data_IF_722714186942
#
_entry.id   IF_722714186942
#
_cell.length_a   1.000
_cell.length_b   1.000
_cell.length_c   1.000
_cell.angle_alpha   90.00
_cell.angle_beta   90.00
_cell.angle_gamma   90.00
#
_symmetry.space_group_name_H-M   'P 1'
#
loop_
_entity.id
_entity.type
_entity.pdbx_description
1 polymer ?
#
# COMPACT_ATOMS: atom_id res chain seq x y z
N UNK A 1 22.35 55.42 37.17
CA UNK A 1 20.52 55.38 37.10
C UNK A 1 20.94 55.00 35.06
N UNK A 2 20.62 53.96 35.16
CA UNK A 2 20.27 53.52 33.93
C UNK A 2 19.18 52.37 33.76
N UNK A 3 17.59 52.87 33.47
CA UNK A 3 16.69 51.66 33.32
C UNK A 3 16.99 50.63 31.96
N UNK A 4 16.74 49.91 32.11
CA UNK A 4 17.02 48.49 30.81
C UNK A 4 15.28 48.27 30.98
N UNK A 5 14.96 49.05 29.61
CA UNK A 5 13.32 48.57 29.23
C UNK A 5 12.97 47.45 28.97
N UNK A 6 12.33 46.49 29.02
CA UNK A 6 12.02 44.95 28.93
C UNK A 6 10.90 45.26 27.87
N UNK A 7 11.30 44.32 26.46
CA UNK A 7 10.33 44.19 25.32
C UNK A 7 8.82 43.80 25.74
N UNK A 8 8.26 44.46 25.48
CA UNK A 8 6.48 44.27 25.20
C UNK A 8 6.53 42.99 24.48
N UNK A 9 5.49 41.87 25.57
CA UNK A 9 5.20 40.84 24.75
C UNK A 9 4.13 41.03 23.30
N UNK A 10 4.39 40.17 22.50
CA UNK A 10 3.72 40.24 21.08
C UNK A 10 1.96 39.80 21.36
N UNK A 11 1.41 40.68 20.33
CA UNK A 11 0.05 40.65 20.63
C UNK A 11 -0.42 39.06 20.23
N UNK A 12 -1.62 39.12 20.94
CA UNK A 12 -2.43 37.83 20.70
C UNK A 12 -2.75 37.57 19.41
N UNK A 13 -2.75 36.25 18.88
CA UNK A 13 -2.89 35.82 17.46
C UNK A 13 -4.81 36.15 17.04
N UNK A 14 -4.78 36.26 16.12
CA UNK A 14 -6.68 36.82 15.60
C UNK A 14 -7.02 35.78 15.74
N UNK A 15 -8.49 36.25 16.80
CA UNK A 15 -9.87 34.80 16.61
C UNK A 15 -10.24 34.87 15.40
N UNK A 16 -9.87 33.29 14.89
CA UNK A 16 -10.74 33.29 13.48
C UNK A 16 -12.09 33.03 13.99
N UNK A 17 -13.03 34.17 13.28
CA UNK A 17 -14.86 33.96 13.30
C UNK A 17 -15.27 32.49 12.77
N UNK A 18 -15.98 32.21 13.43
CA UNK A 18 -16.86 30.90 13.33
C UNK A 18 -17.13 31.67 11.78
N UNK A 19 -17.15 30.85 10.49
CA UNK A 19 -18.40 30.93 9.62
C UNK A 19 -19.71 29.96 10.21
N UNK A 20 -20.31 31.37 10.26
CA UNK A 20 -22.24 30.75 9.85
C UNK A 20 -22.55 30.23 8.59
N UNK A 21 -22.87 29.38 8.81
CA UNK A 21 -23.79 28.21 8.13
C UNK A 21 -24.70 29.18 7.44
N UNK A 22 -24.63 29.93 6.26
CA UNK A 22 -26.21 30.61 5.72
C UNK A 22 -27.39 29.48 5.52
N UNK A 23 -27.70 29.21 6.24
CA UNK A 23 -29.02 29.13 5.91
C UNK A 23 -29.75 29.33 4.61
N UNK A 24 -29.76 28.95 3.70
CA UNK A 24 -30.70 29.82 1.99
C UNK A 24 -31.97 29.68 2.51
N UNK A 25 -32.73 30.52 2.93
CA UNK A 25 -34.48 31.48 3.13
C UNK A 25 -35.12 31.37 2.09
N UNK A 26 -35.21 30.32 1.49
CA UNK A 26 -36.55 30.44 0.44
C UNK A 26 -37.69 31.59 0.71
N UNK A 27 -38.07 32.45 0.72
CA UNK A 27 -39.31 33.13 0.52
C UNK A 27 -40.44 32.53 -0.33
N UNK A 28 -41.11 32.38 0.00
CA UNK A 28 -42.78 31.91 -0.18
C UNK A 28 -43.59 32.44 0.19
N UNK A 29 -44.47 33.13 -0.47
CA UNK A 29 -45.29 34.26 -0.03
C UNK A 29 -46.79 33.38 0.30
N UNK A 30 -47.18 33.70 1.65
CA UNK A 30 -48.62 33.75 1.99
C UNK A 30 -49.47 33.62 1.05
N UNK A 31 -50.67 32.77 0.73
CA UNK A 31 -51.76 32.98 0.51
C UNK A 31 -52.33 31.36 1.69
N UNK A 32 -52.98 31.71 2.66
CA UNK A 32 -54.13 32.20 2.99
C UNK A 32 -55.18 31.28 3.01
N UNK A 33 -55.77 30.22 3.64
CA UNK A 33 -57.04 29.08 3.69
C UNK A 33 -56.97 28.24 5.05
N UNK A 34 -57.91 27.56 6.02
CA UNK A 34 -57.87 27.52 6.80
C UNK A 34 -57.51 25.67 7.16
N UNK A 35 -57.03 25.67 8.56
CA UNK A 35 -57.48 24.91 9.42
C UNK A 35 -58.50 23.74 9.10
N UNK A 36 -57.70 22.42 8.58
CA UNK A 36 -58.31 21.34 8.61
C UNK A 36 -57.36 20.03 9.38
N UNK A 37 -58.13 19.60 10.36
CA UNK A 37 -57.88 18.51 11.12
C UNK A 37 -57.39 17.07 10.32
N UNK A 38 -56.32 16.65 10.44
CA UNK A 38 -56.36 15.83 9.83
C UNK A 38 -55.31 14.62 10.85
N UNK A 39 -56.24 13.40 11.56
CA UNK A 39 -56.09 12.77 12.47
C UNK A 39 -54.51 12.42 12.28
N UNK A 40 -54.18 11.87 13.58
CA UNK A 40 -52.78 11.28 13.68
C UNK A 40 -53.38 9.58 12.76
N UNK A 41 -52.07 9.82 12.25
CA UNK A 41 -52.00 8.13 11.91
C UNK A 41 -50.37 8.09 11.93
N UNK A 42 -50.07 7.32 13.46
CA UNK A 42 -48.89 7.30 13.56
C UNK A 42 -48.73 5.68 13.26
N UNK A 43 -48.21 5.67 12.15
CA UNK A 43 -47.71 4.70 11.21
C UNK A 43 -46.62 4.06 11.52
N UNK A 44 -46.29 3.54 13.04
CA UNK A 44 -44.81 2.75 13.40
C UNK A 44 -44.27 2.18 12.11
N UNK A 45 -43.43 2.84 11.40
CA UNK A 45 -42.75 2.06 10.28
C UNK A 45 -41.50 1.47 11.46
N UNK A 46 -41.84 -0.35 11.52
CA UNK A 46 -41.14 -0.89 12.40
C UNK A 46 -40.21 -1.05 11.15
N UNK A 47 -39.01 -0.31 10.95
CA UNK A 47 -37.89 -0.10 10.08
C UNK A 47 -37.54 -1.79 10.66
N UNK A 48 -37.11 -3.17 9.18
CA UNK A 48 -37.05 -4.13 9.92
C UNK A 48 -35.64 -4.39 9.83
N UNK A 49 -34.47 -3.90 10.83
CA UNK A 49 -33.67 -4.41 10.57
C UNK A 49 -33.32 -6.16 10.05
N UNK A 50 -33.13 -6.09 8.99
CA UNK A 50 -32.48 -7.05 8.56
C UNK A 50 -31.10 -6.97 9.04
N UNK A 51 -30.79 -8.17 9.75
CA UNK A 51 -29.08 -8.69 10.06
C UNK A 51 -28.78 -8.66 8.05
N UNK A 52 -27.77 -7.56 8.17
CA UNK A 52 -26.79 -8.12 7.72
C UNK A 52 -26.27 -9.44 7.11
N UNK A 53 -27.06 -10.12 6.67
CA UNK A 53 -26.29 -11.44 6.13
C UNK A 53 -24.85 -10.86 5.08
N UNK A 54 -24.22 -11.13 5.89
CA UNK A 54 -22.74 -11.15 5.43
C UNK A 54 -22.66 -12.29 4.73
N UNK A 55 -23.58 -12.62 3.39
CA UNK A 55 -22.92 -13.51 2.35
C UNK A 55 -21.85 -13.65 2.76
N UNK A 56 -21.15 -14.90 3.33
CA UNK A 56 -19.50 -14.89 3.30
C UNK A 56 -19.13 -15.58 2.13
N UNK A 57 -18.62 -14.36 1.11
CA UNK A 57 -18.49 -14.97 -0.37
C UNK A 57 -17.39 -16.29 0.28
N UNK A 58 -17.95 -17.40 -0.05
CA UNK A 58 -17.76 -18.64 0.03
C UNK A 58 -16.40 -17.92 -1.43
N UNK A 59 -15.61 -18.00 -1.25
CA UNK A 59 -14.55 -18.35 -1.94
C UNK A 59 -14.76 -19.61 -2.37
N UNK A 60 -14.93 -20.01 -3.64
CA UNK A 60 -15.59 -21.03 -4.39
C UNK A 60 -14.71 -22.80 -3.38
N UNK A 61 -15.69 -23.15 -2.83
CA UNK A 61 -14.93 -24.29 -1.71
C UNK A 61 -13.83 -25.02 -2.16
N UNK A 62 -12.42 -24.79 -1.74
CA UNK A 62 -11.42 -25.53 -1.97
C UNK A 62 -11.32 -26.68 -2.44
N UNK A 63 -12.36 -27.64 -2.73
CA UNK A 63 -12.24 -28.11 -3.68
C UNK A 63 -12.02 -28.07 -5.38
N UNK A 64 -10.42 -27.81 -5.33
CA UNK A 64 -9.93 -27.85 -6.47
C UNK A 64 -9.06 -29.04 -6.60
N UNK A 65 -9.89 -29.78 -7.87
CA UNK A 65 -8.67 -30.93 -8.27
C UNK A 65 -7.62 -30.53 -9.49
N UNK A 66 -6.48 -29.99 -8.02
CA UNK A 66 -5.69 -29.34 -9.02
C UNK A 66 -4.35 -30.64 -8.33
N UNK A 67 -3.44 -30.74 -9.74
CA UNK A 67 -2.24 -32.07 -9.15
C UNK A 67 -1.14 -31.28 -7.95
N UNK A 68 -1.07 -32.19 -7.53
CA UNK A 68 -0.18 -31.70 -6.27
C UNK A 68 1.32 -31.03 -6.94
N UNK A 69 2.08 -30.25 -6.85
CA UNK A 69 3.36 -29.81 -7.02
C UNK A 69 4.72 -30.68 -6.78
N UNK A 70 4.62 -31.29 -5.42
CA UNK A 70 4.87 -32.43 -5.12
C UNK A 70 5.31 -33.43 -5.82
N UNK A 71 4.14 -33.48 -6.88
CA UNK A 71 4.15 -34.93 -7.31
C UNK A 71 4.53 -34.65 -8.85
N UNK A 72 5.70 -35.98 -9.25
CA UNK A 72 6.57 -36.04 -9.98
C UNK A 72 5.64 -36.34 -11.60
N UNK A 73 4.63 -36.86 -11.66
CA UNK A 73 3.70 -37.03 -12.82
C UNK A 73 3.13 -35.56 -13.38
N UNK A 74 2.86 -34.65 -12.30
CA UNK A 74 2.54 -33.28 -12.54
C UNK A 74 3.10 -32.61 -13.71
N UNK A 75 4.18 -32.80 -14.23
CA UNK A 75 5.61 -31.98 -14.47
C UNK A 75 5.79 -33.23 -15.92
N UNK A 76 6.09 -31.79 -17.23
CA UNK A 76 5.95 -32.38 -18.37
C UNK A 76 7.63 -32.98 -18.20
N UNK A 77 8.05 -34.53 -17.96
CA UNK A 77 9.40 -34.99 -17.88
C UNK A 77 9.27 -36.12 -16.20
N UNK A 78 7.98 -36.18 -15.82
CA UNK A 78 7.96 -37.00 -14.11
C UNK A 78 9.09 -36.33 -13.69
N UNK A 79 8.90 -35.58 -13.16
CA UNK A 79 10.03 -34.63 -12.29
C UNK A 79 10.02 -33.35 -11.57
N UNK A 80 9.97 -33.25 -10.44
CA UNK A 80 9.39 -31.86 -10.03
C UNK A 80 11.07 -31.19 -9.73
N UNK A 81 10.39 -29.88 -10.42
CA UNK A 81 11.02 -28.69 -10.84
C UNK A 81 12.20 -28.61 -9.84
N UNK A 82 13.29 -28.12 -9.98
CA UNK A 82 14.84 -28.24 -9.00
C UNK A 82 14.80 -26.61 -9.61
N UNK A 83 16.04 -26.21 -8.31
CA UNK A 83 16.72 -25.16 -8.57
C UNK A 83 17.18 -24.35 -9.40
N UNK A 84 17.20 -23.30 -10.18
CA UNK A 84 17.47 -22.82 -11.46
C UNK A 84 16.12 -23.11 -12.71
N UNK A 85 15.27 -23.47 -12.21
CA UNK A 85 14.09 -24.54 -13.34
C UNK A 85 13.10 -23.49 -13.73
N UNK A 86 12.73 -23.13 -14.85
CA UNK A 86 11.77 -22.04 -15.49
C UNK A 86 10.51 -23.22 -15.60
N UNK A 87 9.61 -22.81 -14.95
CA UNK A 87 8.02 -23.50 -14.99
C UNK A 87 7.37 -22.94 -15.59
N UNK A 88 6.52 -23.84 -16.25
CA UNK A 88 5.15 -23.13 -16.67
C UNK A 88 3.99 -23.86 -16.23
N UNK A 89 2.86 -23.07 -15.41
CA UNK A 89 1.86 -23.72 -15.24
C UNK A 89 1.13 -23.66 -16.37
N UNK A 90 0.04 -24.45 -16.48
CA UNK A 90 -0.61 -24.24 -17.59
C UNK A 90 -2.15 -25.09 -17.26
N UNK A 91 -2.19 -25.68 -16.11
CA UNK A 91 -3.16 -26.45 -15.19
C UNK A 91 -3.34 -25.96 -14.11
N UNK A 92 -4.23 -26.74 -13.11
CA UNK A 92 -4.33 -26.30 -11.82
C UNK A 92 -3.25 -27.06 -10.94
N UNK A 93 -2.45 -26.08 -10.07
CA UNK A 93 -1.20 -27.10 -9.60
C UNK A 93 -1.56 -26.48 -7.98
N UNK A 94 -1.49 -27.32 -6.98
CA UNK A 94 -1.99 -27.18 -5.63
C UNK A 94 -0.50 -27.20 -4.58
N UNK A 95 0.50 -25.88 -4.80
CA UNK A 95 1.20 -25.98 -4.32
C UNK A 95 1.53 -26.48 -2.51
N UNK A 96 1.52 -27.82 -2.13
CA UNK A 96 1.34 -28.65 -0.99
C UNK A 96 3.34 -28.71 -0.43
N UNK A 97 4.13 -28.27 -1.08
CA UNK A 97 5.17 -28.46 -0.34
C UNK A 97 6.01 -26.89 -0.74
N UNK A 98 7.13 -26.54 0.30
CA UNK A 98 8.43 -25.32 -0.69
C UNK A 98 8.81 -25.77 -1.72
N UNK A 99 8.85 -25.18 -2.94
CA UNK A 99 9.72 -25.49 -4.00
C UNK A 99 10.84 -25.04 -3.85
N UNK A 100 11.81 -25.25 -4.70
CA UNK A 100 13.46 -25.02 -4.97
C UNK A 100 13.24 -23.68 -5.60
N UNK A 101 14.77 -23.15 -5.25
CA UNK A 101 15.09 -22.08 -5.64
C UNK A 101 14.79 -21.92 -7.09
N UNK A 102 13.71 -21.45 -7.85
CA UNK A 102 13.14 -21.70 -9.62
C UNK A 102 13.85 -20.27 -9.98
N UNK A 103 14.02 -20.52 -10.66
CA UNK A 103 14.59 -19.25 -12.38
C UNK A 103 13.76 -18.57 -12.99
N UNK A 104 12.31 -19.31 -12.65
CA UNK A 104 10.91 -18.65 -12.60
C UNK A 104 9.61 -19.15 -13.21
N UNK A 105 8.76 -18.21 -12.97
CA UNK A 105 7.83 -19.29 -13.11
C UNK A 105 6.47 -18.44 -14.15
N UNK A 106 6.11 -18.93 -15.44
CA UNK A 106 5.33 -18.48 -15.85
C UNK A 106 3.68 -19.57 -15.91
N UNK A 107 2.48 -18.83 -15.49
CA UNK A 107 1.18 -19.03 -15.19
C UNK A 107 0.51 -18.73 -16.68
N UNK A 108 0.19 -19.71 -17.39
CA UNK A 108 -0.71 -19.37 -18.81
C UNK A 108 -1.99 -18.57 -18.18
N UNK A 109 -3.08 -18.45 -19.03
CA UNK A 109 -4.58 -17.86 -18.94
C UNK A 109 -4.96 -19.45 -18.55
N UNK A 110 -4.63 -20.65 -18.85
CA UNK A 110 -5.49 -22.16 -18.35
C UNK A 110 -4.91 -22.51 -17.27
N UNK A 111 -3.62 -21.98 -16.78
CA UNK A 111 -3.32 -22.74 -15.60
C UNK A 111 -3.68 -21.70 -13.94
N UNK A 112 -3.26 -22.16 -12.89
CA UNK A 112 -3.70 -21.71 -11.83
C UNK A 112 -2.54 -22.17 -10.61
N UNK A 113 -1.78 -21.68 -10.08
CA UNK A 113 -1.37 -22.04 -8.90
C UNK A 113 -2.02 -21.98 -7.35
N UNK A 114 -2.50 -22.56 -7.38
CA UNK A 114 -3.29 -22.23 -5.48
C UNK A 114 -2.02 -22.97 -4.67
N UNK A 115 -2.20 -21.99 -3.32
CA UNK A 115 -1.33 -22.27 -2.13
C UNK A 115 -2.05 -23.25 -1.14
N UNK A 116 -1.72 -24.45 -0.80
CA UNK A 116 -2.17 -24.89 0.78
C UNK A 116 -2.52 -24.32 1.91
N UNK A 117 -3.68 -24.35 2.36
CA UNK A 117 -4.01 -23.44 3.65
C UNK A 117 -3.29 -23.79 4.56
N UNK A 118 -2.66 -23.29 5.32
CA UNK A 118 -2.05 -23.67 6.60
C UNK A 118 -0.26 -24.41 6.64
N UNK A 119 -0.53 -24.61 5.39
CA UNK A 119 0.81 -25.27 5.06
C UNK A 119 2.62 -24.61 4.84
N UNK A 120 1.75 -23.16 5.12
CA UNK A 120 3.25 -22.18 5.18
C UNK A 120 4.01 -22.60 3.64
N UNK A 121 3.73 -23.55 2.43
CA UNK A 121 4.69 -23.63 1.78
C UNK A 121 4.92 -22.30 1.20
N UNK A 122 5.76 -22.09 0.59
CA UNK A 122 6.81 -20.78 0.00
C UNK A 122 7.28 -21.56 -1.76
N UNK A 123 6.69 -20.51 -2.14
CA UNK A 123 7.20 -20.32 -3.72
C UNK A 123 8.34 -19.28 -3.80
N UNK A 124 9.46 -20.46 -3.71
CA UNK A 124 11.26 -19.72 -3.42
C UNK A 124 11.76 -19.49 -4.98
N UNK A 125 11.54 -18.06 -5.31
CA UNK A 125 12.17 -17.67 -6.75
C UNK A 125 13.54 -17.19 -6.43
N UNK A 126 14.69 -17.92 -7.25
CA UNK A 126 16.08 -17.75 -7.02
C UNK A 126 16.46 -16.44 -7.09
N UNK A 127 17.01 -15.91 -6.09
CA UNK A 127 17.86 -15.02 -4.91
C UNK A 127 18.63 -14.27 -6.57
N UNK A 128 19.02 -14.95 -7.27
CA UNK A 128 20.09 -14.25 -8.43
C UNK A 128 19.19 -13.45 -9.47
N UNK A 129 17.86 -13.91 -9.76
CA UNK A 129 17.52 -13.10 -10.66
C UNK A 129 16.53 -11.71 -10.03
N UNK A 130 16.45 -11.55 -8.97
CA UNK A 130 15.62 -10.39 -8.11
C UNK A 130 16.71 -9.37 -7.47
N UNK A 131 17.81 -9.70 -7.32
CA UNK A 131 18.60 -8.70 -6.97
C UNK A 131 19.16 -7.83 -7.97
N UNK A 132 19.18 -8.09 -9.21
CA UNK A 132 19.72 -7.30 -10.39
C UNK A 132 18.72 -6.72 -11.14
N UNK A 133 17.46 -6.69 -10.97
CA UNK A 133 16.02 -6.04 -11.48
C UNK A 133 16.06 -4.54 -11.34
N UNK A 134 15.96 -3.84 -12.54
CA UNK A 134 15.90 -2.48 -12.46
C UNK A 134 14.32 -2.29 -13.17
N UNK A 135 13.24 -1.25 -12.41
CA UNK A 135 12.36 -1.42 -12.40
C UNK A 135 11.58 -0.94 -11.20
N UNK A 136 10.14 -2.28 -11.81
CA UNK A 136 9.01 -1.89 -11.05
C UNK A 136 8.52 -3.03 -10.12
N UNK A 137 8.18 -3.44 -8.93
CA UNK A 137 7.57 -4.57 -8.12
C UNK A 137 6.58 -3.59 -7.90
N UNK A 138 5.21 -5.12 -8.25
CA UNK A 138 3.77 -4.97 -8.23
C UNK A 138 3.65 -5.98 -7.50
N UNK A 139 2.71 -5.65 -6.20
CA UNK A 139 1.54 -6.75 -5.42
C UNK A 139 0.24 -6.44 -5.72
N UNK A 140 -0.78 -7.71 -5.85
CA UNK A 140 -2.48 -7.29 -6.45
C UNK A 140 -2.56 -8.42 -5.05
N UNK A 141 -3.27 -7.93 -4.20
CA UNK A 141 -3.80 -8.08 -3.24
C UNK A 141 -5.66 -7.99 -3.35
N UNK A 142 -6.01 -8.84 -2.39
CA UNK A 142 -7.45 -8.64 -2.00
C UNK A 142 -7.66 -8.05 -0.66
N UNK A 143 -8.69 -7.49 -1.19
CA UNK A 143 -9.05 -6.23 -0.08
C UNK A 143 -9.80 -6.73 0.81
N UNK A 144 -10.39 -7.98 0.71
CA UNK A 144 -11.52 -8.52 1.60
C UNK A 144 -10.21 -9.22 3.17
N UNK A 145 -9.95 -10.06 2.76
CA UNK A 145 -8.98 -10.63 3.53
C UNK A 145 -7.22 -10.41 3.31
N UNK A 146 -7.17 -9.39 2.19
CA UNK A 146 -5.47 -8.93 2.70
C UNK A 146 -4.45 -9.85 1.97
N UNK A 147 -5.00 -11.21 1.69
CA UNK A 147 -4.42 -12.15 0.68
C UNK A 147 -3.63 -11.99 -0.40
N UNK A 148 -2.37 -11.96 -0.58
CA UNK A 148 -1.62 -11.67 -1.85
C UNK A 148 -1.94 -12.37 -3.23
N UNK A 149 -2.42 -12.25 -4.20
CA UNK A 149 -2.81 -12.64 -5.28
C UNK A 149 -2.12 -12.84 -6.45
N UNK A 150 -0.97 -12.42 -6.59
CA UNK A 150 -0.39 -11.97 -7.67
C UNK A 150 0.97 -11.26 -7.15
N UNK A 151 2.48 -11.62 -7.71
CA UNK A 151 3.65 -10.33 -6.83
C UNK A 151 4.19 -10.86 -8.61
N UNK A 152 4.64 -9.31 -8.86
CA UNK A 152 4.99 -9.49 -10.29
C UNK A 152 6.17 -8.75 -10.38
N UNK A 153 7.69 -8.87 -11.03
CA UNK A 153 8.94 -7.42 -11.50
C UNK A 153 9.48 -7.61 -12.32
N UNK A 154 8.88 -6.44 -13.09
CA UNK A 154 9.26 -5.50 -14.18
C UNK A 154 10.26 -5.30 -14.66
N UNK A 155 11.26 -5.57 -15.40
CA UNK A 155 12.86 -5.03 -15.78
C UNK A 155 12.11 -3.49 -16.75
N UNK A 156 11.34 -2.54 -16.45
CA UNK A 156 10.94 -1.43 -17.26
C UNK A 156 12.71 -0.47 -16.75
N UNK A 157 12.86 -0.21 -15.93
CA UNK A 157 14.17 0.40 -15.46
C UNK A 157 15.12 -0.03 -16.11
N UNK A 158 15.72 -1.28 -17.19
CA UNK A 158 16.81 -1.99 -17.71
C UNK A 158 17.30 -1.04 -18.47
N UNK A 159 18.61 -1.40 -18.53
CA UNK A 159 19.09 -0.83 -20.57
C UNK A 159 18.78 -1.86 -20.77
N UNK A 160 18.42 -2.80 -20.90
CA UNK A 160 18.61 -4.27 -21.77
C UNK A 160 17.18 -4.44 -22.32
N UNK A 161 16.82 -3.80 -23.70
CA UNK A 161 15.58 -3.80 -24.62
C UNK A 161 15.16 -5.41 -24.66
N UNK A 162 15.44 -5.91 -24.46
CA UNK A 162 14.82 -7.57 -24.61
C UNK A 162 14.48 -7.54 -23.41
N UNK A 163 14.50 -7.22 -21.95
CA UNK A 163 13.78 -6.53 -20.74
C UNK A 163 12.87 -6.05 -20.65
N UNK A 164 13.52 -4.80 -20.94
CA UNK A 164 12.74 -4.27 -20.93
C UNK A 164 10.79 -4.09 -21.99
N UNK A 165 11.45 -5.16 -23.01
CA UNK A 165 10.12 -5.15 -23.85
C UNK A 165 9.22 -6.36 -23.73
N UNK A 166 9.99 -6.95 -23.11
CA UNK A 166 9.18 -8.10 -22.72
C UNK A 166 8.50 -7.68 -20.80
N UNK A 167 8.84 -7.09 -20.52
CA UNK A 167 8.45 -6.86 -19.23
C UNK A 167 7.16 -5.47 -19.46
N UNK A 168 7.05 -4.57 -20.60
CA UNK A 168 6.50 -3.47 -20.74
C UNK A 168 4.80 -4.17 -21.06
N UNK A 169 5.23 -5.02 -22.04
CA UNK A 169 3.96 -6.08 -22.53
C UNK A 169 3.36 -6.68 -20.96
N UNK A 170 3.40 -7.30 -20.20
CA UNK A 170 3.44 -8.35 -18.72
C UNK A 170 2.88 -7.20 -18.00
N UNK A 171 3.39 -5.76 -18.05
CA UNK A 171 2.61 -4.84 -16.87
C UNK A 171 1.26 -4.24 -17.46
N UNK A 172 0.87 -4.25 -19.06
CA UNK A 172 -0.40 -4.02 -19.36
C UNK A 172 -1.39 -4.89 -18.72
N UNK A 173 -0.95 -6.64 -18.43
CA UNK A 173 -1.94 -7.55 -18.25
C UNK A 173 -2.70 -7.63 -17.05
N UNK A 174 -1.80 -7.02 -16.03
CA UNK A 174 -2.13 -6.91 -14.17
C UNK A 174 -3.30 -6.00 -14.18
N UNK A 175 -4.25 -5.65 -14.86
CA UNK A 175 -5.35 -4.77 -15.11
C UNK A 175 -6.34 -5.80 -14.24
N UNK A 176 -7.09 -6.12 -13.72
CA UNK A 176 -7.80 -6.98 -13.24
C UNK A 176 -8.34 -6.87 -11.94
N UNK A 177 -7.61 -5.96 -11.16
CA UNK A 177 -7.57 -6.67 -9.99
C UNK A 177 -7.35 -5.60 -8.39
N UNK A 178 -7.79 -5.97 -7.30
CA UNK A 178 -8.68 -5.24 -6.21
C UNK A 178 -7.43 -4.19 -5.69
N UNK A 179 -6.95 -4.57 -4.91
CA UNK A 179 -5.48 -3.32 -4.70
C UNK A 179 -4.34 -4.16 -5.01
N UNK A 180 -4.08 -2.66 -5.87
CA UNK A 180 -2.36 -2.63 -6.52
C UNK A 180 -1.35 -2.00 -5.50
N UNK A 181 -0.23 -2.14 -5.08
CA UNK A 181 0.91 -1.72 -4.33
C UNK A 181 1.56 -2.12 -5.10
N UNK A 182 2.70 -0.72 -5.94
CA UNK A 182 3.77 -1.00 -6.57
C UNK A 182 4.95 -0.06 -6.00
N UNK A 183 6.11 -0.55 -5.88
CA UNK A 183 7.12 0.11 -5.37
C UNK A 183 8.73 0.32 -6.41
N UNK A 184 9.33 1.05 -6.92
CA UNK A 184 10.41 1.40 -7.42
C UNK A 184 11.60 0.46 -6.77
N UNK A 185 12.33 -0.45 -7.64
CA UNK A 185 13.06 -0.78 -7.49
C UNK A 185 14.61 -0.82 -8.30
N UNK A 186 15.48 0.08 -7.88
CA UNK A 186 16.68 0.50 -8.16
C UNK A 186 15.97 1.69 -9.50
N UNK A 187 16.40 1.80 -10.36
CA UNK A 187 15.55 2.61 -11.23
C UNK A 187 13.82 2.27 -11.82
N UNK A 188 13.03 2.57 -11.75
CA UNK A 188 11.81 2.54 -12.37
C UNK A 188 11.72 2.68 -13.81
N UNK A 189 12.71 3.30 -14.00
CA UNK A 189 12.67 4.03 -15.58
C UNK A 189 13.71 4.03 -16.20
N UNK A 190 14.03 3.59 -17.27
CA UNK A 190 15.15 3.64 -18.36
C UNK A 190 15.30 4.62 -19.05
N UNK A 191 16.69 4.84 -18.91
CA UNK A 191 17.15 6.35 -19.64
C UNK A 191 17.30 6.14 -20.90
N UNK A 192 17.36 4.74 -21.34
CA UNK A 192 17.93 4.42 -23.24
C UNK A 192 16.37 4.02 -23.78
N UNK A 193 15.25 3.92 -23.43
CA UNK A 193 13.85 3.49 -23.99
C UNK A 193 12.93 4.63 -23.84
N UNK A 194 11.82 4.44 -24.94
CA UNK A 194 10.51 5.25 -24.47
C UNK A 194 9.97 4.43 -23.94
N UNK A 195 9.66 5.59 -22.43
CA UNK A 195 9.16 4.33 -21.30
C UNK A 195 7.24 5.24 -21.67
N UNK A 196 6.31 5.77 -22.13
CA UNK A 196 5.32 6.31 -22.63
C UNK A 196 4.15 5.43 -22.37
N UNK A 197 4.56 4.06 -23.25
CA UNK A 197 3.52 2.87 -22.86
C UNK A 197 3.48 2.49 -21.86
N UNK A 198 4.49 2.35 -21.13
CA UNK A 198 4.63 1.62 -19.30
C UNK A 198 4.08 3.00 -18.47
N UNK A 199 4.19 4.15 -19.07
CA UNK A 199 3.92 5.01 -18.10
C UNK A 199 1.99 5.20 -18.18
N UNK A 200 1.60 5.00 -19.24
CA UNK A 200 0.24 4.58 -19.64
C UNK A 200 -0.65 3.40 -19.19
N UNK A 201 0.07 2.27 -18.93
CA UNK A 201 -0.34 1.01 -18.70
C UNK A 201 -0.26 0.76 -16.71
N UNK A 202 0.58 1.97 -16.23
CA UNK A 202 0.63 1.90 -14.58
C UNK A 202 -0.40 3.13 -14.72
N UNK A 203 -0.38 3.90 -15.12
CA UNK A 203 -1.59 5.06 -15.30
C UNK A 203 -2.86 4.64 -15.05
N UNK A 204 -3.31 4.08 -16.07
CA UNK A 204 -4.50 3.19 -16.45
C UNK A 204 -4.20 2.01 -14.87
N UNK A 205 -3.58 1.42 -14.93
CA UNK A 205 -3.88 0.51 -13.69
C UNK A 205 -4.66 0.85 -12.49
N UNK A 206 -3.34 2.55 -12.24
CA UNK A 206 -3.61 3.39 -10.55
C UNK A 206 -4.85 4.16 -10.82
N UNK A 207 -5.26 4.59 -11.89
CA UNK A 207 -6.41 6.02 -11.94
C UNK A 207 -7.35 5.51 -12.68
N UNK A 208 -7.17 4.22 -13.57
CA UNK A 208 -8.24 4.37 -14.58
C UNK A 208 -8.12 5.30 -15.83
N UNK A 209 -7.06 5.93 -16.16
CA UNK A 209 -6.92 7.54 -16.77
C UNK A 209 -5.64 7.61 -16.83
N UNK A 210 -5.16 8.28 -18.35
CA UNK A 210 -3.65 8.54 -18.32
C UNK A 210 -3.04 9.51 -17.85
N UNK A 211 -2.04 10.24 -17.93
CA UNK A 211 -1.77 11.58 -17.58
C UNK A 211 -1.94 11.92 -16.22
N UNK A 212 -2.18 11.09 -15.10
CA UNK A 212 -2.22 11.59 -13.87
C UNK A 212 -0.75 11.06 -12.64
N UNK A 213 0.30 10.65 -12.98
CA UNK A 213 0.96 9.58 -12.52
C UNK A 213 1.61 10.72 -12.11
N UNK A 214 2.84 10.88 -10.81
CA UNK A 214 3.81 11.82 -10.90
C UNK A 214 5.56 10.13 -11.51
N UNK A 215 5.03 9.26 -12.03
CA UNK A 215 6.23 8.25 -12.59
C UNK A 215 6.33 8.89 -13.64
N UNK A 216 5.74 10.03 -14.50
CA UNK A 216 6.05 10.54 -15.65
C UNK A 216 7.20 11.38 -15.38
N UNK A 217 7.75 12.40 -14.19
CA UNK A 217 8.16 12.65 -13.71
C UNK A 217 9.31 12.06 -12.77
N UNK A 218 9.38 11.09 -12.81
CA UNK A 218 10.37 10.56 -11.89
C UNK A 218 12.37 10.80 -12.46
N UNK A 219 12.99 10.92 -11.62
CA UNK A 219 14.17 11.07 -12.17
C UNK A 219 14.97 9.64 -11.95
N UNK A 220 16.34 9.73 -12.61
CA UNK A 220 17.10 8.51 -12.53
C UNK A 220 17.13 8.25 -10.68
N UNK A 221 17.17 7.51 -10.61
CA UNK A 221 17.51 6.76 -9.36
C UNK A 221 16.13 7.21 -8.34
N UNK A 222 15.39 7.65 -8.32
CA UNK A 222 14.02 8.00 -7.37
C UNK A 222 13.59 7.02 -6.68
N UNK A 223 12.95 7.34 -5.36
CA UNK A 223 12.22 6.06 -4.83
C UNK A 223 10.59 6.42 -5.16
N UNK A 224 9.67 5.43 -5.62
CA UNK A 224 8.50 6.23 -5.65
C UNK A 224 8.11 4.49 -4.98
N UNK A 225 6.95 4.91 -4.45
CA UNK A 225 5.81 3.77 -4.26
C UNK A 225 4.10 4.66 -4.49
N UNK A 226 3.33 3.61 -5.16
CA UNK A 226 2.09 3.25 -5.20
C UNK A 226 0.83 2.75 -4.40
N UNK A 227 0.08 2.76 -4.09
CA UNK A 227 -1.09 2.20 -3.78
C UNK A 227 -2.58 2.66 -4.59
N UNK A 228 -2.87 1.74 -4.90
CA UNK A 228 -4.22 1.96 -5.61
C UNK A 228 -5.60 0.82 -5.47
N UNK A 229 -6.80 1.80 -5.31
CA UNK A 229 -7.79 0.39 -5.18
C UNK A 229 -8.69 0.54 -6.36
N UNK A 230 -8.73 -0.65 -6.84
CA UNK A 230 -9.92 -0.71 -7.65
C UNK A 230 -11.07 -0.05 -7.55
N UNK A 231 -11.38 0.25 -8.74
CA UNK A 231 -12.86 1.17 -9.20
C UNK A 231 -13.09 2.41 -8.10
N UNK A 232 -12.01 2.50 -7.18
CA UNK A 232 -12.04 3.78 -5.79
C UNK A 232 -10.68 4.90 -6.57
N UNK A 233 -10.24 5.46 -7.56
CA UNK A 233 -9.71 6.26 -7.88
C UNK A 233 -9.14 7.61 -7.11
N UNK A 234 -10.21 7.96 -6.36
CA UNK A 234 -10.20 8.67 -5.07
C UNK A 234 -9.37 8.07 -3.73
N UNK A 235 -9.08 6.96 -3.81
CA UNK A 235 -8.21 6.46 -2.74
C UNK A 235 -6.77 6.16 -3.10
N UNK A 236 -6.66 6.34 -4.78
CA UNK A 236 -4.84 5.86 -4.61
C UNK A 236 -4.34 6.76 -4.66
N UNK A 237 -2.94 6.76 -4.09
CA UNK A 237 -2.14 7.05 -3.40
C UNK A 237 -0.89 6.99 -4.24
N UNK A 238 -0.20 7.95 -4.23
CA UNK A 238 1.68 7.77 -5.02
C UNK A 238 2.33 8.66 -3.96
N UNK A 239 3.56 8.66 -3.87
CA UNK A 239 4.77 9.27 -3.90
C UNK A 239 6.16 9.27 -4.09
N UNK A 240 6.53 9.65 -4.47
CA UNK A 240 8.26 10.12 -4.79
C UNK A 240 8.85 10.50 -3.58
N UNK A 241 9.89 9.63 -3.42
CA UNK A 241 11.29 10.16 -2.30
C UNK A 241 12.84 10.58 -3.52
N UNK A 242 12.58 11.64 -3.40
CA UNK A 242 13.17 12.98 -4.06
C UNK A 242 14.62 13.38 -3.26
N UNK A 243 14.22 13.35 -2.27
CA UNK A 243 15.03 13.83 -0.93
C UNK A 243 16.41 13.09 -1.04
N UNK A 244 17.88 12.95 -0.58
CA UNK A 244 18.97 12.21 -0.55
C UNK A 244 18.93 12.16 1.14
N UNK A 245 18.72 11.18 2.10
CA UNK A 245 18.98 11.32 3.34
C UNK A 245 20.44 11.42 3.53
N UNK A 246 20.68 11.37 4.91
CA UNK A 246 22.27 11.18 5.38
C UNK A 246 23.48 10.19 4.89
N UNK A 247 22.57 9.18 4.78
CA UNK A 247 22.97 7.78 4.45
C UNK A 247 23.05 7.59 2.47
N UNK A 248 22.37 8.79 2.11
CA UNK A 248 22.90 8.55 0.85
C UNK A 248 21.58 8.09 0.01
N UNK A 249 20.52 7.52 0.65
CA UNK A 249 19.21 7.33 0.49
C UNK A 249 18.46 8.17 -0.20
N UNK A 250 17.45 7.46 -1.04
CA UNK A 250 16.13 8.15 -1.32
C UNK A 250 14.78 7.41 -0.98
N UNK A 251 13.78 7.43 0.00
CA UNK A 251 12.98 7.08 0.25
C UNK A 251 11.84 7.60 0.14
N UNK A 252 10.87 6.72 -0.07
CA UNK A 252 9.12 6.61 -0.18
C UNK A 252 8.25 6.12 0.09
N UNK A 253 7.53 6.56 1.15
CA UNK A 253 6.68 5.16 2.00
C UNK A 253 5.17 5.97 1.95
N UNK A 254 4.10 4.95 1.93
CA UNK A 254 2.88 5.17 1.44
C UNK A 254 2.31 3.95 2.62
N UNK A 255 0.90 4.63 2.81
CA UNK A 255 -0.01 3.76 3.92
C UNK A 255 -1.16 3.89 3.49
N UNK A 256 -1.93 2.70 3.75
CA UNK A 256 -3.31 2.62 3.36
C UNK A 256 -4.20 2.23 3.98
N UNK A 257 -5.13 2.74 5.31
CA UNK A 257 -5.72 1.82 5.87
C UNK A 257 -7.19 1.79 5.18
N UNK A 258 -8.02 0.72 5.22
CA UNK A 258 -9.57 -0.04 4.99
C UNK A 258 -10.58 -0.40 6.36
N UNK A 259 -10.46 0.34 7.03
CA UNK A 259 -11.19 -0.43 8.72
C UNK A 259 -12.32 -1.20 8.20
N UNK A 260 -13.17 -0.74 7.29
CA UNK A 260 -14.72 -1.71 6.64
C UNK A 260 -13.97 -2.63 6.01
N UNK A 261 -13.02 -2.84 5.88
CA UNK A 261 -12.41 -3.84 5.22
C UNK A 261 -11.21 -4.98 6.13
N UNK A 262 -11.28 -4.40 7.43
CA UNK A 262 -10.26 -4.76 8.33
C UNK A 262 -8.66 -4.85 8.06
N UNK A 263 -8.48 -4.15 7.05
CA UNK A 263 -7.36 -4.51 6.22
C UNK A 263 -6.70 -2.89 6.22
N UNK A 264 -5.38 -3.30 6.10
CA UNK A 264 -4.30 -2.27 6.07
C UNK A 264 -2.74 -2.54 5.11
N UNK A 265 -2.46 -1.46 4.15
CA UNK A 265 -1.08 -1.80 3.15
C UNK A 265 -0.18 -0.98 3.14
N UNK A 266 1.01 -1.43 3.73
CA UNK A 266 2.23 -0.82 3.83
C UNK A 266 3.22 -0.79 2.15
N UNK A 267 3.59 0.88 1.71
CA UNK A 267 4.60 0.37 0.74
C UNK A 267 5.79 1.34 1.10
N UNK A 268 6.78 0.46 0.80
CA UNK A 268 8.16 1.07 0.65
C UNK A 268 9.32 0.83 -0.13
N UNK A 269 10.02 1.95 -0.69
CA UNK A 269 11.17 2.17 -1.87
C UNK A 269 12.25 2.67 -0.92
N UNK A 270 13.60 2.25 -0.41
CA UNK A 270 14.58 2.62 -0.15
C UNK A 270 15.45 2.85 -1.50
N UNK A 271 16.29 3.48 -1.78
CA UNK A 271 17.15 3.65 -3.24
C UNK A 271 17.97 4.35 -3.03
N UNK A 272 19.54 3.61 -3.32
CA UNK A 272 20.62 4.53 -2.77
C UNK A 272 20.78 5.10 -3.93
N UNK A 273 21.77 6.44 -4.05
CA UNK A 273 21.74 7.32 -5.03
C UNK A 273 23.01 6.84 -5.57
N UNK A 274 23.82 6.50 -5.15
CA UNK A 274 25.73 6.17 -5.47
C UNK A 274 25.67 4.82 -5.76
N UNK A 275 25.19 4.27 -4.48
CA UNK A 275 25.42 2.51 -4.53
C UNK A 275 24.33 1.62 -5.26
N UNK A 276 24.75 1.57 -6.91
CA UNK A 276 23.81 0.82 -7.55
C UNK A 276 23.16 -0.45 -6.83
N UNK A 277 23.50 -1.26 -6.37
CA UNK A 277 23.55 -2.67 -5.64
C UNK A 277 22.70 -2.36 -4.18
N UNK A 278 22.51 -1.11 -3.41
CA UNK A 278 22.01 -1.03 -2.44
C UNK A 278 20.67 -0.26 -2.78
N UNK A 279 19.17 -1.41 -2.28
CA UNK A 279 18.13 -1.21 -1.95
C UNK A 279 17.32 -1.64 -1.50
N UNK A 280 16.65 -1.24 -0.88
CA UNK A 280 15.16 -1.91 -0.17
C UNK A 280 13.99 -1.71 -0.18
N UNK A 281 13.00 -2.33 -0.51
CA UNK A 281 11.41 -2.60 -0.64
C UNK A 281 10.70 -3.35 0.25
N UNK A 282 9.79 -2.61 0.73
CA UNK A 282 8.66 -3.31 1.56
C UNK A 282 7.45 -3.41 1.20
N UNK A 283 6.75 -4.42 1.10
CA UNK A 283 5.04 -4.65 0.34
C UNK A 283 4.67 -5.26 1.31
N UNK A 284 3.37 -4.38 2.64
CA UNK A 284 2.48 -5.28 3.27
C UNK A 284 1.47 -5.25 3.31
N UNK A 285 0.44 -6.01 3.63
CA UNK A 285 -0.43 -6.49 3.57
C UNK A 285 -0.99 -6.75 5.35
N UNK A 286 -2.11 -6.69 5.59
CA UNK A 286 -2.35 -7.51 7.06
C UNK A 286 -3.41 -6.50 7.53
N UNK A 287 -4.33 -7.37 8.67
CA UNK A 287 -5.42 -6.27 9.59
C UNK A 287 -4.79 -5.33 9.59
N UNK A 288 -6.13 -4.78 10.04
CA UNK A 288 -5.83 -3.26 10.41
C UNK A 288 -5.13 -3.16 11.87
N UNK A 289 -6.17 -3.80 13.00
CA UNK A 289 -5.45 -4.26 13.83
C UNK A 289 -4.05 -4.26 14.12
N UNK A 290 -3.16 -5.39 13.17
CA UNK A 290 -1.85 -5.39 13.11
C UNK A 290 -1.02 -4.49 12.54
N UNK A 291 -1.30 -3.76 11.96
CA UNK A 291 -0.77 -2.43 11.20
C UNK A 291 -0.46 -1.42 11.87
N UNK A 292 -1.87 -1.44 13.14
CA UNK A 292 -1.79 0.05 13.87
C UNK A 292 -0.80 -0.17 14.99
N UNK A 293 0.14 1.34 14.49
CA UNK A 293 1.00 1.27 15.82
C UNK A 293 0.97 1.06 17.05
N UNK A 294 1.24 0.25 17.53
CA UNK A 294 1.26 -0.38 18.76
C UNK A 294 2.24 0.92 19.54
N UNK A 295 1.47 2.12 20.07
CA UNK A 295 2.21 2.56 21.02
C UNK A 295 2.31 2.28 22.60
N UNK A 296 3.72 1.64 22.86
CA UNK A 296 3.85 1.13 23.87
C UNK A 296 4.43 2.72 24.47
N UNK A 297 2.82 2.32 25.36
CA UNK A 297 3.45 3.94 26.59
C UNK A 297 3.98 2.73 27.72
N UNK A 298 5.10 3.49 28.42
CA UNK A 298 5.46 3.08 29.48
C UNK A 298 5.35 3.84 30.88
N UNK A 299 3.95 4.46 30.34
CA UNK A 299 3.56 5.00 31.41
C UNK A 299 1.51 4.72 31.66
N UNK A 300 1.11 5.02 33.06
CA UNK A 300 -0.06 4.66 33.25
C UNK A 300 -1.09 5.25 32.39
N UNK A 301 -1.40 5.22 31.39
CA UNK A 301 -2.54 6.13 30.32
C UNK A 301 -3.72 6.49 31.04
N UNK A 302 -4.42 5.42 32.28
CA UNK A 302 -5.46 6.34 32.93
C UNK A 302 -5.08 7.25 33.75
N UNK A 303 -4.13 7.68 33.81
CA UNK A 303 -3.51 8.88 34.55
C UNK A 303 -3.64 10.21 33.66
N UNK A 304 -3.72 10.17 32.23
CA UNK A 304 -3.65 10.94 31.48
C UNK A 304 -5.08 11.68 31.45
N UNK A 305 -4.95 13.38 31.69
CA UNK A 305 -5.95 13.99 30.98
C UNK A 305 -6.30 14.57 29.51
N UNK A 306 -7.32 14.28 29.06
CA UNK A 306 -7.59 14.44 27.69
C UNK A 306 -6.72 16.08 26.94
N UNK A 307 -6.03 15.73 26.42
CA UNK A 307 -4.80 16.79 25.55
C UNK A 307 -3.45 16.76 26.65
N UNK A 308 -2.94 15.95 27.50
CA UNK A 308 -1.90 15.88 28.01
C UNK A 308 -0.96 15.15 27.65
N UNK A 309 -0.96 14.64 25.88
CA UNK A 309 -0.10 14.13 25.65
C UNK A 309 1.51 14.58 25.09
N UNK A 310 2.33 14.62 26.19
CA UNK A 310 3.64 14.95 25.64
C UNK A 310 4.84 14.05 25.06
N UNK A 311 4.96 13.77 23.85
CA UNK A 311 6.32 12.85 23.19
C UNK A 311 7.25 13.33 23.65
N UNK A 312 8.16 12.54 24.76
CA UNK A 312 9.55 13.08 24.56
C UNK A 312 9.64 13.99 25.67
N UNK A 313 9.06 13.97 26.65
CA UNK A 313 9.68 14.41 28.29
C UNK A 313 11.08 13.50 28.24
N UNK A 314 11.78 14.08 27.89
CA UNK A 314 13.36 13.89 28.70
C UNK A 314 12.99 14.30 30.18
N UNK A 315 12.97 12.96 31.31
CA UNK A 315 13.06 13.28 32.08
C UNK A 315 13.88 13.90 32.53
N UNK A 316 14.43 15.17 33.37
CA UNK A 316 15.87 15.45 33.42
C UNK A 316 16.15 15.06 34.29
N UNK A 317 17.01 13.78 33.78
CA UNK A 317 18.21 13.25 34.57
C UNK A 317 18.77 14.50 35.33
N UNK A 318 18.51 14.70 36.98
CA UNK A 318 19.33 15.58 37.29
C UNK A 318 20.63 15.95 37.26
N UNK A 319 21.19 16.82 36.44
CA UNK A 319 22.93 17.00 36.33
C UNK A 319 23.37 17.72 37.45
N UNK A 320 23.37 17.00 38.76
CA UNK A 320 23.96 16.89 40.18
C UNK A 320 25.67 17.49 39.47
N UNK A 321 25.25 19.05 40.42
CA UNK A 321 26.77 19.73 39.99
C UNK A 321 27.65 19.07 40.08
N UNK A 322 28.75 18.64 39.77
CA UNK A 322 30.06 18.55 39.52
C UNK A 322 30.92 19.51 39.63
N UNK A 323 31.12 20.47 40.91
CA UNK A 323 32.17 21.55 40.85
C UNK A 323 33.57 21.08 40.80
N UNK A 324 34.39 20.27 39.98
CA UNK A 324 35.41 20.46 40.21
C UNK A 324 36.32 22.03 40.56
N UNK A 325 37.07 21.82 41.53
CA UNK A 325 38.14 22.49 42.11
C UNK A 325 39.07 22.51 41.11
N UNK A 326 39.80 23.90 40.68
CA UNK A 326 40.98 23.46 39.76
C UNK A 326 42.09 23.24 40.52
N UNK A 327 43.77 22.92 39.66
CA UNK A 327 44.78 24.16 39.77
C UNK A 327 44.96 24.09 38.52
#
# INVERSE_FOLDING_TARGET
MLAWSLPSPPPPPPLLQQRKLLLYRTTSKRHGFPLLLVVAAVAAAAVAVLPAVSAQVQCPDYEVDCDLWSDAPTWSGNTVPGDGDVVTVDKCILLDTDTANLGGITITPTGSLVFEPGSGSKLKQSPIGDLWREGIVAVVINPENGVVRATASFNVGSSSEYWFNRDSERLVSLMSCHVLMMAAQRNAISTAFNSTDIFEAVEKALYCKVGKSRLRHLQYKEAWVAIAVKEQPWRTRERVGRNVDRDGFRTATLDLMMPWLNSAFYVSSKIHYSRHWSYDRRLVAGTFDAAAPIINVTGDVQSWKAGEYQPGGEEGVGREGRRGKGR
#
